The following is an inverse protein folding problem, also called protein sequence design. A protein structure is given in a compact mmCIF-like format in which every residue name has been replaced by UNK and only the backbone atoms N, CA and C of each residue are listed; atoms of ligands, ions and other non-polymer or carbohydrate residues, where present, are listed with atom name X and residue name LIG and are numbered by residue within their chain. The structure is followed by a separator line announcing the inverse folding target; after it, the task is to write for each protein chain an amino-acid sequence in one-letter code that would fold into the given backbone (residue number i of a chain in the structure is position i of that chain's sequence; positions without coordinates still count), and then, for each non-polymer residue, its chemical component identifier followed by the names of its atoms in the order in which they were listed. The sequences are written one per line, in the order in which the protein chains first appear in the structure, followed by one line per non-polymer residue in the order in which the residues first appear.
data_IF_901602127967
#
_entry.id   IF_901602127967
#
_cell.length_a   1.000
_cell.length_b   1.000
_cell.length_c   1.000
_cell.angle_alpha   90.00
_cell.angle_beta   90.00
_cell.angle_gamma   90.00
#
_symmetry.space_group_name_H-M   'P 1'
#
loop_
_entity.id
_entity.type
_entity.pdbx_description
1 polymer ?
#
# COMPACT_ATOMS: atom_id res chain seq x y z
N UNK A 1 19.33 21.54 -62.88
CA UNK A 1 20.66 20.44 -61.98
C UNK A 1 20.84 20.45 -60.36
N UNK A 2 20.33 19.57 -59.68
CA UNK A 2 20.63 19.44 -58.39
C UNK A 2 21.38 20.17 -57.83
N UNK A 3 20.88 21.33 -56.91
CA UNK A 3 21.83 20.97 -55.01
C UNK A 3 20.84 21.34 -54.04
N UNK A 4 20.14 20.19 -53.80
CA UNK A 4 19.60 21.17 -52.03
C UNK A 4 19.57 19.76 -51.59
N UNK A 5 20.03 20.08 -50.48
CA UNK A 5 20.04 19.24 -49.48
C UNK A 5 21.71 18.61 -48.97
N UNK A 6 22.38 19.85 -48.13
CA UNK A 6 22.99 19.16 -46.92
C UNK A 6 23.34 20.31 -46.23
N UNK A 7 22.43 20.28 -45.38
CA UNK A 7 21.59 21.10 -43.73
C UNK A 7 20.59 20.41 -43.40
N UNK A 8 20.33 18.97 -43.13
CA UNK A 8 19.45 18.40 -42.37
C UNK A 8 19.78 16.97 -41.64
N UNK A 9 20.98 17.16 -41.35
CA UNK A 9 21.72 15.78 -40.43
C UNK A 9 21.62 15.92 -39.50
N UNK A 10 21.63 17.00 -38.80
CA UNK A 10 22.29 17.18 -37.24
C UNK A 10 21.49 17.30 -36.35
N UNK A 11 20.26 17.07 -36.46
CA UNK A 11 18.89 17.37 -35.24
C UNK A 11 18.02 15.75 -35.45
N UNK A 12 18.74 14.62 -35.51
CA UNK A 12 18.07 13.12 -35.27
C UNK A 12 18.91 12.17 -34.66
N UNK A 13 19.87 12.86 -33.75
CA UNK A 13 20.66 11.92 -32.99
C UNK A 13 20.67 12.52 -31.50
N UNK A 14 19.34 12.64 -31.38
CA UNK A 14 18.98 12.89 -29.79
C UNK A 14 17.88 12.24 -29.24
N UNK A 15 17.49 11.18 -30.26
CA UNK A 15 16.43 9.99 -29.58
C UNK A 15 17.23 9.20 -28.11
N UNK A 16 17.56 10.18 -27.71
CA UNK A 16 18.17 9.15 -25.88
C UNK A 16 16.73 8.35 -26.00
N UNK A 17 17.53 6.98 -25.63
CA UNK A 17 17.08 5.89 -25.06
C UNK A 17 16.22 6.21 -23.62
N UNK A 18 15.06 6.28 -23.80
CA UNK A 18 14.89 5.93 -22.06
C UNK A 18 14.85 4.65 -21.84
N UNK A 19 15.83 4.25 -20.88
CA UNK A 19 15.85 3.07 -20.82
C UNK A 19 14.98 3.05 -19.32
N UNK A 20 13.85 2.80 -19.42
CA UNK A 20 12.42 2.40 -17.95
C UNK A 20 13.20 1.41 -17.55
N UNK A 21 14.13 1.83 -16.16
CA UNK A 21 14.43 0.75 -15.43
C UNK A 21 13.21 0.10 -14.48
N UNK A 22 12.88 -0.62 -14.73
CA UNK A 22 11.94 -1.91 -13.88
C UNK A 22 12.18 -1.89 -12.93
N UNK A 23 11.85 -1.04 -11.40
CA UNK A 23 12.24 -1.22 -10.28
C UNK A 23 11.38 -2.57 -9.85
N UNK A 24 11.83 -3.18 -9.43
CA UNK A 24 11.64 -4.59 -8.75
C UNK A 24 10.29 -3.36 -7.46
N UNK A 25 9.19 -4.73 -7.99
CA UNK A 25 8.54 -3.59 -7.13
C UNK A 25 8.50 -4.54 -5.24
N UNK A 26 8.79 -3.39 -4.32
CA UNK A 26 9.06 -3.78 -2.80
C UNK A 26 7.84 -4.84 -2.36
N UNK A 27 8.94 -5.94 -1.77
CA UNK A 27 7.74 -7.03 -1.41
C UNK A 27 6.85 -6.61 -0.35
N UNK A 28 6.70 -5.58 0.27
CA UNK A 28 5.67 -4.73 1.25
C UNK A 28 4.38 -4.37 0.13
N UNK A 29 4.32 -4.44 -0.80
CA UNK A 29 3.36 -3.03 -1.60
C UNK A 29 2.34 -4.47 -1.86
N UNK A 30 2.24 -5.60 -2.23
CA UNK A 30 1.25 -6.52 -2.46
C UNK A 30 0.54 -6.39 -1.42
N UNK A 31 0.88 -6.08 0.01
CA UNK A 31 0.32 -6.11 1.06
C UNK A 31 -0.50 -5.01 1.75
N UNK A 32 0.43 -3.77 0.77
CA UNK A 32 -0.34 -2.53 0.85
C UNK A 32 -1.09 -2.03 -0.04
N UNK A 33 -1.57 -2.80 -1.02
CA UNK A 33 -2.62 -3.00 -1.79
C UNK A 33 -3.92 -3.63 -1.54
N UNK A 34 -3.51 -5.12 -0.80
CA UNK A 34 -4.52 -5.70 0.24
C UNK A 34 -4.83 -4.16 1.33
N UNK A 35 -3.88 -4.30 1.66
CA UNK A 35 -4.69 -3.10 2.81
C UNK A 35 -5.67 -2.21 2.85
N UNK A 36 -4.88 -1.33 1.20
CA UNK A 36 -6.09 -0.61 0.50
C UNK A 36 -7.66 -1.23 0.29
N UNK A 37 -7.55 -2.35 -0.60
CA UNK A 37 -9.08 -2.88 -0.87
C UNK A 37 -9.80 -3.32 0.16
N UNK A 38 -9.32 -4.02 1.32
CA UNK A 38 -9.97 -4.11 2.47
C UNK A 38 -10.75 -3.30 3.26
N UNK A 39 -9.63 -1.77 3.18
CA UNK A 39 -10.61 -1.00 4.00
C UNK A 39 -11.05 -0.25 3.28
N UNK A 40 -11.03 0.07 2.20
CA UNK A 40 -11.93 0.81 0.78
C UNK A 40 -13.74 -0.35 1.54
N UNK A 41 -13.42 -1.59 1.24
CA UNK A 41 -14.49 -2.56 1.37
C UNK A 41 -15.24 -2.21 2.67
N UNK A 42 -14.72 -2.02 3.89
CA UNK A 42 -14.99 -1.99 4.89
C UNK A 42 -15.43 -0.73 5.60
N UNK A 43 -15.09 -0.07 4.98
CA UNK A 43 -15.24 1.62 5.50
C UNK A 43 -16.62 1.99 4.71
N UNK A 44 -16.30 2.31 2.98
CA UNK A 44 -17.13 2.70 2.45
C UNK A 44 -16.51 4.16 1.96
N UNK A 45 -15.65 4.34 2.05
CA UNK A 45 -14.88 5.82 2.24
C UNK A 45 -13.34 6.13 1.41
N UNK A 46 -13.16 6.98 1.08
CA UNK A 46 -12.16 7.35 0.09
C UNK A 46 -10.70 7.32 0.32
N UNK A 47 -9.49 6.75 0.14
CA UNK A 47 -8.09 6.79 1.12
C UNK A 47 -7.55 7.42 0.37
N UNK A 48 -7.17 9.00 0.94
CA UNK A 48 -6.24 9.99 0.72
C UNK A 48 -4.96 9.86 0.88
N UNK A 49 -4.63 9.19 1.99
CA UNK A 49 -3.43 8.96 2.01
C UNK A 49 -3.00 7.64 2.56
N UNK A 50 -1.72 7.06 2.16
CA UNK A 50 -1.18 6.06 2.58
C UNK A 50 0.26 5.73 3.33
N UNK A 51 0.46 5.39 4.17
CA UNK A 51 2.22 5.02 4.98
C UNK A 51 1.82 3.72 5.37
N UNK A 52 3.32 3.12 4.85
CA UNK A 52 3.83 2.32 5.55
C UNK A 52 4.41 2.24 6.73
N UNK A 53 3.77 1.29 7.58
CA UNK A 53 4.91 1.55 9.14
C UNK A 53 5.65 0.66 9.19
N UNK A 54 6.12 -0.71 8.38
CA UNK A 54 6.61 -1.78 8.42
C UNK A 54 6.22 -2.95 8.98
N UNK A 55 7.48 -3.81 8.77
CA UNK A 55 7.23 -5.26 8.91
C UNK A 55 7.66 -5.98 10.13
N UNK A 56 7.06 -7.14 10.75
CA UNK A 56 7.32 -7.60 11.73
C UNK A 56 7.35 -9.25 11.68
N UNK A 57 8.24 -9.60 12.58
CA UNK A 57 8.12 -11.22 12.87
C UNK A 57 7.77 -11.44 13.91
N UNK A 58 6.12 -12.11 13.77
CA UNK A 58 5.08 -12.39 15.29
C UNK A 58 5.62 -13.44 15.79
N UNK A 59 5.57 -14.92 14.96
CA UNK A 59 6.41 -15.86 15.10
C UNK A 59 7.15 -16.57 13.82
N UNK A 60 7.64 -17.35 14.40
CA UNK A 60 8.03 -18.39 13.22
C UNK A 60 7.27 -18.70 12.24
N UNK A 61 7.66 -18.58 10.54
CA UNK A 61 6.65 -18.73 10.00
C UNK A 61 5.91 -17.82 9.63
N UNK A 62 5.00 -16.98 10.57
CA UNK A 62 4.44 -15.63 10.41
C UNK A 62 5.02 -14.27 10.47
N UNK A 63 4.99 -13.22 9.44
CA UNK A 63 5.07 -11.78 9.27
C UNK A 63 3.67 -11.25 9.93
N UNK A 64 3.89 -10.00 9.88
CA UNK A 64 2.91 -8.95 9.53
C UNK A 64 3.60 -8.14 8.81
N UNK A 65 2.51 -7.11 8.23
CA UNK A 65 2.89 -5.95 7.35
C UNK A 65 1.70 -4.51 8.38
N UNK A 66 2.15 -4.01 8.42
CA UNK A 66 1.04 -2.34 9.04
C UNK A 66 1.21 -1.08 8.07
N UNK A 67 0.15 -0.83 8.37
CA UNK A 67 -0.11 0.39 7.18
C UNK A 67 -0.76 1.35 7.98
N UNK A 68 -0.50 2.43 8.14
CA UNK A 68 -1.82 3.97 8.27
C UNK A 68 -2.13 4.37 6.69
N UNK A 69 -3.34 4.33 7.03
CA UNK A 69 -4.60 5.02 6.24
C UNK A 69 -5.09 6.02 6.70
N UNK A 70 -5.14 7.31 5.72
CA UNK A 70 -6.42 8.09 5.74
C UNK A 70 -7.24 8.24 4.98
N UNK A 71 -8.53 8.37 5.60
CA UNK A 71 -9.53 7.90 5.19
C UNK A 71 -10.41 8.88 4.95
N UNK A 72 -11.23 9.33 4.28
CA UNK A 72 -12.18 10.71 3.92
C UNK A 72 -13.45 9.72 3.60
N UNK A 73 -14.48 10.40 4.88
CA UNK A 73 -16.16 9.83 4.38
C UNK A 73 -16.55 10.69 4.76
N UNK A 74 -16.96 11.91 3.38
CA UNK A 74 -17.34 13.04 3.50
C UNK A 74 -16.91 13.91 3.67
N UNK A 75 -17.43 14.56 5.25
CA UNK A 75 -16.40 15.54 6.06
C UNK A 75 -16.03 15.44 6.75
N UNK A 76 -15.84 13.90 7.19
CA UNK A 76 -14.60 13.30 8.17
C UNK A 76 -13.54 13.15 7.51
N UNK A 77 -12.54 13.11 7.81
CA UNK A 77 -11.13 12.51 8.24
C UNK A 77 -10.28 11.82 9.19
N UNK A 78 -9.99 10.64 9.08
CA UNK A 78 -9.67 9.36 10.44
C UNK A 78 -8.93 8.72 10.05
N UNK A 79 -7.88 8.51 10.56
CA UNK A 79 -6.79 7.24 10.35
C UNK A 79 -7.28 6.02 10.94
N UNK A 80 -6.44 5.19 10.06
CA UNK A 80 -7.28 3.47 10.02
C UNK A 80 -5.51 3.15 9.75
N UNK A 81 -5.23 2.36 11.29
CA UNK A 81 -4.05 1.57 11.12
C UNK A 81 -4.68 -0.10 10.61
N UNK A 82 -3.99 -0.74 9.52
CA UNK A 82 -4.13 -2.01 9.27
C UNK A 82 -2.70 -2.82 9.29
N UNK A 83 -3.08 -4.14 9.93
CA UNK A 83 -2.01 -5.29 10.23
C UNK A 83 -2.57 -6.48 9.30
N UNK A 84 -1.59 -7.06 8.89
CA UNK A 84 -1.94 -8.41 7.92
C UNK A 84 -1.22 -9.06 8.55
N UNK A 85 -1.62 -10.36 8.54
CA UNK A 85 -0.50 -11.69 9.27
C UNK A 85 -0.61 -12.28 8.15
N UNK A 86 0.04 -13.07 7.69
CA UNK A 86 0.52 -14.15 6.94
C UNK A 86 1.46 -15.32 7.32
N UNK A 87 1.62 -16.15 6.31
CA UNK A 87 2.65 -17.13 6.53
C UNK A 87 3.91 -16.89 5.71
N UNK A 88 4.81 -16.65 5.55
CA UNK A 88 6.11 -16.46 5.04
C UNK A 88 6.57 -17.33 3.89
N UNK A 89 6.25 -18.50 3.77
CA UNK A 89 6.29 -19.43 3.22
C UNK A 89 5.81 -19.23 2.03
N UNK A 90 3.71 -19.44 1.79
CA UNK A 90 3.28 -19.63 1.01
C UNK A 90 2.55 -18.19 0.76
N UNK A 91 2.60 -17.18 1.56
CA UNK A 91 1.90 -16.12 1.73
C UNK A 91 0.27 -16.00 1.41
N UNK A 92 0.08 -17.24 2.28
CA UNK A 92 -1.25 -16.98 3.16
C UNK A 92 -1.82 -15.85 3.98
N UNK A 93 -2.78 -15.10 3.43
CA UNK A 93 -3.44 -14.46 4.62
C UNK A 93 -4.15 -15.22 5.83
N UNK A 94 -3.35 -14.56 6.77
CA UNK A 94 -3.84 -15.48 8.03
C UNK A 94 -5.35 -14.55 8.70
N UNK A 95 -5.17 -13.39 8.95
CA UNK A 95 -5.65 -12.50 9.36
C UNK A 95 -5.05 -10.71 9.17
N UNK A 96 -6.00 -10.23 8.93
CA UNK A 96 -6.52 -8.87 8.83
C UNK A 96 -7.27 -7.95 9.89
N UNK A 97 -6.29 -7.08 10.90
CA UNK A 97 -7.06 -5.85 11.87
C UNK A 97 -7.13 -4.27 11.56
N UNK A 98 -7.81 -3.95 11.62
CA UNK A 98 -7.93 -2.65 11.64
C UNK A 98 -8.50 -2.15 12.81
N UNK A 99 -7.79 -0.86 12.96
CA UNK A 99 -7.68 -0.03 14.72
C UNK A 99 -7.86 1.69 14.03
N UNK A 100 -8.91 2.22 14.42
CA UNK A 100 -9.06 3.93 14.23
C UNK A 100 -8.06 4.42 14.78
N UNK A 101 -7.77 5.18 14.79
CA UNK A 101 -7.09 6.38 15.56
C UNK A 101 -7.77 7.20 16.30
N UNK A 102 -8.55 6.55 17.46
CA UNK A 102 -9.83 7.00 18.26
C UNK A 102 -10.13 6.16 19.28
N UNK A 103 -10.25 4.77 18.80
CA UNK A 103 -11.52 3.94 19.45
C UNK A 103 -10.43 2.45 19.38
N UNK A 104 -9.23 2.67 20.61
CA UNK A 104 -8.37 2.62 21.46
C UNK A 104 -8.48 2.95 22.83
N UNK A 105 -10.14 3.21 23.47
CA UNK A 105 -10.66 3.20 24.80
C UNK A 105 -11.14 2.57 25.20
N UNK A 106 -11.08 1.36 26.10
CA UNK A 106 -11.94 0.87 26.65
C UNK A 106 -13.77 -0.05 26.47
N UNK A 107 -12.96 -1.61 26.28
CA UNK A 107 -13.80 -2.49 26.00
C UNK A 107 -13.81 -3.18 26.83
N UNK A 108 -13.38 -3.52 28.10
CA UNK A 108 -13.30 -4.42 28.78
C UNK A 108 -15.07 -4.95 29.77
N UNK A 109 -15.66 -5.52 28.54
CA UNK A 109 -17.01 -6.56 28.85
C UNK A 109 -16.42 -7.65 29.43
N UNK A 110 -16.70 -7.75 30.66
CA UNK A 110 -16.59 -8.75 31.97
C UNK A 110 -17.69 -9.69 31.29
N UNK A 111 -17.68 -10.58 30.82
CA UNK A 111 -19.27 -11.35 30.80
C UNK A 111 -19.11 -12.34 31.70
N UNK A 112 -19.81 -11.93 33.21
CA UNK A 112 -19.98 -13.02 34.35
C UNK A 112 -20.40 -13.73 33.75
N UNK A 113 -20.33 -15.75 33.71
CA UNK A 113 -21.44 -16.14 33.72
C UNK A 113 -21.63 -16.64 35.37
N UNK A 114 -23.18 -16.40 35.28
CA UNK A 114 -24.00 -17.34 36.06
C UNK A 114 -23.85 -18.62 35.65
#
# INVERSE_FOLDING_TARGET
MRTTITLLAALMFLAGSFTYKASAEPDYAKWGRLAMKETAKRYQADIVDYKHLGRKTEQPGILSESFRLLLNKGNQKFGVKVSIWFDRKTEHVIKIRFAEDGKSVKKTMNYKMI
#
